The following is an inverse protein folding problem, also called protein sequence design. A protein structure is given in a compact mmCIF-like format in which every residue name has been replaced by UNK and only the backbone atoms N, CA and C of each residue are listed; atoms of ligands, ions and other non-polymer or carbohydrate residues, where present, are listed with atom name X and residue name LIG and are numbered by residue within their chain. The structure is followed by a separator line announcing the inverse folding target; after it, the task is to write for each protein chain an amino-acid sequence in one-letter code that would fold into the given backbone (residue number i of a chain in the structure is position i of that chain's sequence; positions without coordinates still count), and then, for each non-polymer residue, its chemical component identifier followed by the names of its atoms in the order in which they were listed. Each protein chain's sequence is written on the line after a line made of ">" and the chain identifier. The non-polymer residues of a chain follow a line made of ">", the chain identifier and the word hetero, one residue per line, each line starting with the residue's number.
data_IF_516108511208
#
_entry.id   IF_516108511208
#
_cell.length_a   1.000
_cell.length_b   1.000
_cell.length_c   1.000
_cell.angle_alpha   90.00
_cell.angle_beta   90.00
_cell.angle_gamma   90.00
#
_symmetry.space_group_name_H-M   'P 1'
#
loop_
_entity.id
_entity.type
_entity.pdbx_description
1 polymer ?
#
# COMPACT_ATOMS: atom_id res chain seq x y z
N UNK A 1 -14.95 16.80 7.12
CA UNK A 1 -16.14 15.74 7.12
C UNK A 1 -15.75 14.19 7.10
N UNK A 2 -16.32 13.64 7.74
CA UNK A 2 -15.27 12.22 8.41
C UNK A 2 -15.77 11.18 7.06
N UNK A 3 -15.46 10.61 5.78
CA UNK A 3 -15.33 9.97 4.79
C UNK A 3 -15.85 8.33 5.17
N UNK A 4 -14.81 7.78 6.26
CA UNK A 4 -14.74 6.59 6.96
C UNK A 4 -14.58 6.23 8.32
N UNK A 5 -15.18 5.82 9.04
CA UNK A 5 -15.29 5.90 10.25
C UNK A 5 -15.08 4.55 10.38
N UNK A 6 -14.38 3.76 11.37
CA UNK A 6 -14.33 2.38 12.00
C UNK A 6 -14.25 2.44 13.62
N UNK A 7 -14.75 1.55 14.47
CA UNK A 7 -15.31 1.95 15.87
C UNK A 7 -15.34 0.30 16.18
N UNK A 8 -14.60 0.38 17.22
CA UNK A 8 -14.13 -0.74 17.87
C UNK A 8 -13.96 -2.19 17.37
N UNK A 9 -12.71 -2.09 16.29
CA UNK A 9 -12.96 -2.91 15.12
C UNK A 9 -11.82 -3.76 15.92
N UNK A 10 -12.27 -5.42 16.26
CA UNK A 10 -11.83 -6.78 16.50
C UNK A 10 -11.46 -7.61 15.40
N UNK A 11 -10.49 -8.90 15.04
CA UNK A 11 -10.45 -9.53 13.84
C UNK A 11 -9.49 -9.89 14.42
N UNK A 12 -9.58 -11.68 14.13
CA UNK A 12 -8.74 -12.57 13.96
C UNK A 12 -8.82 -13.99 13.39
N UNK A 13 -7.44 -14.40 13.31
CA UNK A 13 -7.30 -15.71 12.03
C UNK A 13 -6.90 -17.10 12.95
N UNK A 14 -8.20 -17.96 13.90
CA UNK A 14 -8.39 -19.18 14.52
C UNK A 14 -7.78 -18.34 15.62
N UNK A 15 -6.75 -18.62 16.21
CA UNK A 15 -6.33 -18.00 17.35
C UNK A 15 -5.48 -17.14 17.80
N UNK A 16 -5.22 -16.61 16.72
CA UNK A 16 -4.34 -15.27 16.42
C UNK A 16 -5.52 -13.89 16.47
N UNK A 17 -5.48 -13.18 17.32
CA UNK A 17 -6.01 -12.05 17.18
C UNK A 17 -5.00 -11.04 16.13
N UNK A 18 -5.42 -10.51 15.72
CA UNK A 18 -5.12 -9.45 14.17
C UNK A 18 -5.14 -8.05 14.87
N UNK A 19 -6.82 -7.74 15.25
CA UNK A 19 -7.10 -6.71 16.20
C UNK A 19 -7.63 -6.90 17.52
N UNK A 20 -7.53 -5.62 18.13
CA UNK A 20 -8.39 -6.11 19.48
C UNK A 20 -9.17 -4.09 19.77
N UNK A 21 -10.18 -4.69 19.46
CA UNK A 21 -10.45 -2.71 20.10
C UNK A 21 -9.68 -1.70 19.41
N UNK A 22 -10.01 -1.67 17.74
CA UNK A 22 -9.09 -0.81 16.83
C UNK A 22 -10.12 0.00 16.31
N UNK A 23 -10.10 1.63 16.38
CA UNK A 23 -11.03 2.47 15.94
C UNK A 23 -9.61 3.65 15.51
N UNK A 24 -10.76 3.99 13.69
CA UNK A 24 -9.96 4.36 12.96
C UNK A 24 -11.12 5.92 12.22
N UNK A 25 -10.18 6.68 11.57
CA UNK A 25 -10.94 7.59 10.82
C UNK A 25 -9.91 8.44 10.12
N UNK A 26 -11.25 8.22 8.59
CA UNK A 26 -10.66 8.95 7.58
C UNK A 26 -11.01 10.45 7.13
N UNK A 27 -10.69 11.68 6.74
CA UNK A 27 -10.94 12.75 6.86
C UNK A 27 -11.19 12.92 5.13
N UNK A 28 -11.80 13.95 4.59
CA UNK A 28 -11.73 13.87 3.13
C UNK A 28 -9.97 15.18 3.16
N UNK A 29 -9.15 14.89 1.94
CA UNK A 29 -8.20 15.23 1.98
C UNK A 29 -6.67 14.57 2.90
N UNK A 30 -6.93 13.75 3.54
CA UNK A 30 -6.01 13.09 4.48
C UNK A 30 -5.53 12.24 3.35
N UNK A 31 -3.78 12.30 3.88
CA UNK A 31 -3.20 11.90 2.65
C UNK A 31 -2.07 10.81 3.92
N UNK A 32 -2.81 9.64 4.14
CA UNK A 32 -2.37 8.12 5.11
C UNK A 32 -1.44 7.28 4.75
N UNK A 33 -0.16 7.35 5.51
CA UNK A 33 0.74 6.13 5.26
C UNK A 33 -0.13 5.08 6.74
N UNK A 34 -0.28 4.17 5.82
CA UNK A 34 -0.67 2.66 6.60
C UNK A 34 0.74 1.99 6.79
N UNK A 35 1.23 2.24 8.58
CA UNK A 35 2.43 1.53 8.45
C UNK A 35 2.69 0.37 9.71
N UNK A 36 3.52 -0.36 9.48
CA UNK A 36 3.50 -1.45 10.60
C UNK A 36 4.45 -2.83 10.12
N UNK A 37 4.86 -3.64 11.00
CA UNK A 37 5.95 -4.57 10.41
C UNK A 37 5.18 -5.45 9.72
N UNK A 38 5.51 -6.36 8.51
CA UNK A 38 5.01 -7.58 7.86
C UNK A 38 3.95 -8.59 8.90
N UNK A 39 2.88 -8.96 8.58
CA UNK A 39 2.24 -10.14 9.46
C UNK A 39 1.40 -9.44 10.47
N UNK A 40 1.41 -7.78 10.92
CA UNK A 40 0.80 -7.30 11.60
C UNK A 40 -1.03 -6.41 11.26
N UNK A 41 -1.33 -7.07 10.20
CA UNK A 41 -2.97 -6.92 9.51
C UNK A 41 -3.01 -5.61 8.34
N UNK A 42 -1.94 -5.27 7.64
CA UNK A 42 -2.42 -3.98 7.31
C UNK A 42 -3.03 -3.96 6.01
N UNK A 43 -2.85 -5.31 5.34
CA UNK A 43 -3.76 -5.87 4.27
C UNK A 43 -4.90 -6.42 4.50
N UNK A 44 -5.13 -6.54 5.60
CA UNK A 44 -5.96 -7.58 6.35
C UNK A 44 -7.37 -6.40 7.13
N UNK A 45 -6.93 -5.01 7.23
CA UNK A 45 -7.11 -3.96 7.20
C UNK A 45 -8.18 -3.03 6.30
N UNK A 46 -6.98 -2.77 5.26
CA UNK A 46 -7.68 -2.37 3.60
C UNK A 46 -8.97 -3.49 3.51
N UNK A 47 -8.80 -5.06 3.73
CA UNK A 47 -9.78 -5.88 2.91
C UNK A 47 -11.19 -5.53 3.94
N UNK A 48 -11.04 -5.14 4.79
CA UNK A 48 -12.00 -5.21 6.09
C UNK A 48 -12.85 -3.82 6.11
N UNK A 49 -12.01 -2.43 5.33
CA UNK A 49 -13.10 -1.18 4.95
C UNK A 49 -13.27 -1.21 3.94
N UNK A 50 -12.87 -2.09 3.10
CA UNK A 50 -13.07 -2.77 1.40
C UNK A 50 -14.18 -3.70 1.38
N UNK A 51 -14.85 -4.01 2.76
CA UNK A 51 -16.26 -4.94 2.84
C UNK A 51 -15.64 -6.52 1.94
N UNK A 52 -14.69 -6.78 1.58
CA UNK A 52 -13.60 -8.35 1.45
C UNK A 52 -13.57 -9.11 2.33
N UNK A 53 -13.31 -8.51 3.20
CA UNK A 53 -13.40 -9.53 4.60
C UNK A 53 -14.10 -8.59 5.86
N UNK A 54 -14.70 -9.66 6.17
CA UNK A 54 -16.11 -9.44 7.60
C UNK A 54 -14.98 -9.17 8.66
N UNK A 55 -15.61 -8.01 9.92
CA UNK A 55 -14.77 -8.41 11.04
C UNK A 55 -15.52 -9.00 12.15
N UNK A 56 -15.27 -9.69 13.26
CA UNK A 56 -15.34 -10.35 13.76
C UNK A 56 -15.95 -9.61 14.68
N UNK A 57 -15.89 -8.16 14.95
CA UNK A 57 -16.56 -6.89 15.83
C UNK A 57 -16.26 -5.96 15.27
N UNK A 58 -17.36 -4.75 15.08
CA UNK A 58 -16.86 -3.26 15.66
C UNK A 58 -17.74 -2.83 14.08
N UNK A 59 -17.91 -1.92 13.75
CA UNK A 59 -18.75 -1.14 12.98
C UNK A 59 -17.50 -0.35 12.05
N UNK A 60 -18.05 -0.31 10.87
CA UNK A 60 -17.63 -0.02 9.52
C UNK A 60 -18.83 1.41 8.98
N UNK A 61 -18.52 2.77 9.03
CA UNK A 61 -19.21 3.54 8.38
C UNK A 61 -18.88 4.26 7.40
N UNK A 62 -19.15 4.06 5.95
CA UNK A 62 -18.92 4.93 5.07
C UNK A 62 -19.56 6.26 4.50
N UNK A 63 -18.97 7.40 4.69
CA UNK A 63 -20.20 8.42 3.88
C UNK A 63 -20.65 8.09 3.08
N UNK A 64 -22.05 8.37 2.14
CA UNK A 64 -23.03 8.29 1.38
C UNK A 64 -22.60 8.85 0.19
N UNK A 65 -22.21 8.01 -1.01
CA UNK A 65 -22.02 7.80 -2.06
C UNK A 65 -20.34 8.38 -2.76
N UNK A 66 -19.36 7.97 -1.62
CA UNK A 66 -18.20 8.21 -2.00
C UNK A 66 -18.08 6.77 -2.76
N UNK A 67 -17.23 7.04 -3.43
CA UNK A 67 -16.41 6.46 -4.41
C UNK A 67 -15.09 5.82 -3.79
N UNK A 68 -14.64 4.87 -3.50
CA UNK A 68 -13.51 3.85 -3.09
C UNK A 68 -12.86 2.92 -4.26
N UNK A 69 -11.95 3.51 -4.87
CA UNK A 69 -10.85 2.84 -5.58
C UNK A 69 -9.68 2.08 -4.71
N UNK A 70 -9.51 0.81 -4.91
CA UNK A 70 -9.24 0.12 -4.96
C UNK A 70 -7.81 -0.76 -5.68
N UNK A 71 -6.72 -0.71 -5.83
CA UNK A 71 -5.91 -1.47 -6.64
C UNK A 71 -5.91 -3.28 -6.42
N UNK A 72 -6.94 -3.50 -7.09
CA UNK A 72 -7.34 -4.94 -7.06
C UNK A 72 -6.33 -6.13 -7.69
N UNK A 73 -5.50 -6.93 -7.50
CA UNK A 73 -5.01 -7.66 -8.18
C UNK A 73 -5.82 -8.98 -8.93
N UNK A 74 -6.76 -8.95 -8.48
CA UNK A 74 -7.60 -9.95 -8.60
C UNK A 74 -8.38 -9.22 -9.79
N UNK A 75 -8.74 -8.36 -10.45
CA UNK A 75 -9.62 -7.45 -11.30
C UNK A 75 -9.49 -8.71 -12.44
N UNK A 76 -10.46 -9.24 -13.09
CA UNK A 76 -10.29 -9.98 -14.16
C UNK A 76 -10.37 -8.96 -15.29
N UNK A 77 -9.20 -9.19 -16.00
CA UNK A 77 -8.54 -9.12 -17.19
C UNK A 77 -9.52 -10.21 -18.01
N UNK A 78 -9.99 -9.88 -19.20
CA UNK A 78 -10.57 -10.88 -20.46
C UNK A 78 -10.04 -10.68 -21.42
N UNK A 79 -9.46 -11.54 -22.38
CA UNK A 79 -9.03 -12.02 -23.34
C UNK A 79 -9.53 -10.74 -24.32
N UNK A 80 -9.33 -10.16 -25.50
CA UNK A 80 -9.61 -9.02 -26.09
C UNK A 80 -9.78 -8.09 -25.51
N UNK A 81 -9.65 -7.72 -24.57
CA UNK A 81 -9.55 -6.36 -24.06
C UNK A 81 -7.68 -5.54 -24.16
N UNK A 82 -7.91 -4.52 -24.80
CA UNK A 82 -6.58 -3.92 -24.81
C UNK A 82 -6.32 -3.23 -23.73
N UNK A 83 -4.83 -3.05 -23.67
CA UNK A 83 -4.47 -1.65 -22.41
C UNK A 83 -4.90 -0.65 -22.90
N UNK A 84 -5.15 0.21 -24.25
CA UNK A 84 -6.49 1.34 -24.17
C UNK A 84 -7.37 1.40 -23.66
N UNK A 85 -8.03 -0.04 -24.08
CA UNK A 85 -9.37 0.02 -23.47
C UNK A 85 -9.82 -0.21 -22.16
N UNK A 86 -9.09 -0.90 -21.06
CA UNK A 86 -8.80 -0.85 -19.73
C UNK A 86 -8.43 0.39 -19.24
N UNK A 87 -7.68 1.32 -19.69
CA UNK A 87 -7.48 2.28 -19.03
C UNK A 87 -8.64 3.53 -19.91
N UNK A 88 -9.73 3.40 -21.38
CA UNK A 88 -10.98 4.17 -21.28
C UNK A 88 -11.86 4.01 -20.26
N UNK A 89 -11.92 2.41 -20.22
CA UNK A 89 -13.00 2.72 -19.25
C UNK A 89 -13.20 3.19 -17.85
N UNK A 90 -12.57 3.78 -17.23
CA UNK A 90 -12.18 4.69 -16.35
C UNK A 90 -13.41 5.65 -16.36
N UNK A 91 -13.44 5.90 -17.71
CA UNK A 91 -14.43 7.03 -18.48
C UNK A 91 -15.98 6.51 -18.73
N UNK A 92 -16.03 5.47 -18.62
CA UNK A 92 -17.31 4.64 -19.33
C UNK A 92 -18.88 4.84 -19.07
N UNK A 93 -18.76 5.82 -17.67
CA UNK A 93 -20.06 6.48 -17.22
C UNK A 93 -20.15 7.62 -17.84
N UNK A 94 -18.74 8.47 -18.78
CA UNK A 94 -18.95 9.90 -20.08
C UNK A 94 -19.68 9.34 -21.10
N UNK A 95 -18.78 8.21 -21.29
CA UNK A 95 -19.75 7.39 -22.66
C UNK A 95 -20.88 6.82 -22.99
N UNK A 96 -21.21 6.54 -21.63
CA UNK A 96 -22.18 6.46 -21.87
C UNK A 96 -22.98 7.65 -21.56
N UNK A 97 -22.69 8.53 -21.22
CA UNK A 97 -23.05 9.85 -21.45
C UNK A 97 -23.46 10.68 -22.23
N UNK A 98 -22.08 10.29 -23.41
CA UNK A 98 -22.19 11.09 -24.85
C UNK A 98 -23.39 9.86 -25.33
N UNK A 99 -23.50 8.54 -25.54
CA UNK A 99 -24.63 7.67 -25.98
C UNK A 99 -25.89 7.95 -25.77
N UNK A 100 -25.77 8.43 -24.85
CA UNK A 100 -27.29 8.94 -24.52
C UNK A 100 -28.06 10.42 -24.78
N UNK A 101 -27.12 11.47 -25.12
CA UNK A 101 -26.91 12.51 -25.98
C UNK A 101 -27.12 12.60 -27.23
N UNK A 102 -26.67 11.21 -27.76
CA UNK A 102 -26.53 11.13 -29.74
C UNK A 102 -28.14 10.32 -29.56
N UNK A 103 -28.58 9.53 -28.77
CA UNK A 103 -29.56 8.76 -28.93
C UNK A 103 -30.99 9.96 -29.18
N UNK A 104 -30.82 10.71 -27.81
CA UNK A 104 -31.84 12.04 -27.94
C UNK A 104 -31.63 12.90 -29.17
N UNK A 105 -30.27 13.47 -29.75
CA UNK A 105 -30.42 14.00 -31.31
C UNK A 105 -30.93 13.11 -32.02
N UNK A 106 -30.92 11.45 -32.01
CA UNK A 106 -31.68 11.09 -33.06
C UNK A 106 -33.45 10.73 -33.38
N UNK A 107 -33.29 11.65 -31.78
CA UNK A 107 -35.10 11.59 -31.89
C UNK A 107 -35.63 12.92 -31.78
N UNK A 108 -35.30 13.95 -31.95
CA UNK A 108 -35.48 15.26 -32.12
C UNK A 108 -36.03 15.57 -33.65
N UNK A 109 -35.89 14.44 -34.67
CA UNK A 109 -36.51 14.38 -35.91
C UNK A 109 -37.95 13.71 -36.06
N UNK A 110 -38.57 13.24 -34.57
CA UNK A 110 -39.87 12.75 -34.96
C UNK A 110 -40.62 12.98 -33.80
N UNK A 111 -40.38 14.42 -33.17
CA UNK A 111 -41.26 14.28 -32.02
C UNK A 111 -41.73 15.62 -32.24
N UNK A 112 -42.57 16.27 -31.49
CA UNK A 112 -43.65 17.38 -31.14
C UNK A 112 -42.92 18.67 -31.01
N UNK A 113 -42.93 19.91 -31.08
CA UNK A 113 -42.40 21.31 -30.43
C UNK A 113 -42.03 20.85 -28.79
N UNK A 114 -43.49 20.84 -28.02
CA UNK A 114 -42.70 20.59 -26.86
C UNK A 114 -41.75 19.47 -26.16
N UNK A 115 -41.76 18.54 -27.09
CA UNK A 115 -41.16 17.39 -26.46
C UNK A 115 -39.46 17.65 -27.21
N UNK A 116 -39.15 18.53 -27.75
CA UNK A 116 -38.24 18.90 -28.81
C UNK A 116 -37.35 19.77 -28.07
N UNK A 117 -38.17 20.62 -27.58
CA UNK A 117 -37.41 21.96 -26.21
C UNK A 117 -37.02 20.88 -25.06
N UNK A 118 -37.82 20.05 -24.81
CA UNK A 118 -37.43 18.74 -23.61
C UNK A 118 -36.12 18.13 -23.44
N UNK A 119 -36.08 17.48 -24.48
CA UNK A 119 -34.76 16.94 -25.47
C UNK A 119 -33.80 17.84 -26.00
N UNK A 120 -33.60 19.20 -26.16
CA UNK A 120 -33.08 19.37 -26.42
C UNK A 120 -32.25 20.52 -24.71
N UNK A 121 -33.09 20.63 -24.04
CA UNK A 121 -32.80 21.19 -22.68
C UNK A 121 -31.69 19.86 -21.73
N UNK A 122 -32.36 18.64 -21.79
CA UNK A 122 -31.96 17.09 -21.83
C UNK A 122 -30.14 17.14 -22.30
N UNK A 123 -30.37 17.35 -23.41
CA UNK A 123 -29.08 17.26 -23.97
C UNK A 123 -27.53 18.11 -23.69
N UNK A 124 -28.61 19.45 -24.13
CA UNK A 124 -27.63 20.68 -23.32
C UNK A 124 -26.97 20.52 -22.01
N UNK A 125 -27.99 20.07 -20.42
CA UNK A 125 -27.25 19.40 -19.24
C UNK A 125 -26.10 18.73 -19.70
N UNK A 126 -26.41 17.16 -20.86
CA UNK A 126 -25.58 16.27 -21.01
C UNK A 126 -23.86 16.90 -20.94
N UNK A 127 -24.67 18.20 -22.40
CA UNK A 127 -23.54 18.13 -22.80
C UNK A 127 -22.20 19.07 -22.15
N UNK A 128 -22.89 19.87 -20.96
CA UNK A 128 -22.71 20.70 -19.69
C UNK A 128 -21.57 19.86 -19.45
N UNK A 129 -22.18 19.00 -18.85
CA UNK A 129 -21.75 17.56 -17.67
C UNK A 129 -20.28 17.22 -18.34
N UNK A 130 -20.18 16.58 -19.90
CA UNK A 130 -19.28 16.18 -20.61
C UNK A 130 -18.40 17.02 -20.87
N UNK A 131 -18.58 18.31 -20.86
CA UNK A 131 -17.67 19.30 -21.21
C UNK A 131 -16.98 19.67 -19.46
N UNK A 132 -17.80 19.93 -18.35
CA UNK A 132 -17.29 19.75 -17.18
C UNK A 132 -15.78 18.98 -16.68
N UNK A 133 -16.58 17.02 -17.18
CA UNK A 133 -15.71 16.68 -17.16
C UNK A 133 -14.60 16.19 -17.72
N UNK A 134 -14.07 17.27 -18.52
CA UNK A 134 -12.84 16.90 -19.95
C UNK A 134 -13.47 16.19 -21.05
N UNK A 135 -14.34 15.43 -21.12
CA UNK A 135 -14.16 14.38 -21.52
C UNK A 135 -13.69 14.32 -23.42
N UNK A 136 -13.84 15.61 -24.07
CA UNK A 136 -13.11 15.46 -25.12
C UNK A 136 -11.80 15.81 -25.02
N UNK A 137 -10.68 15.25 -23.49
CA UNK A 137 -9.59 14.90 -23.38
C UNK A 137 -9.25 14.29 -22.98
N UNK A 138 -10.20 12.53 -22.93
CA UNK A 138 -10.01 11.29 -22.27
C UNK A 138 -9.10 10.45 -23.04
N UNK A 139 -8.31 11.11 -24.31
CA UNK A 139 -7.40 10.31 -25.45
C UNK A 139 -5.94 10.66 -24.44
N UNK A 140 -6.22 12.18 -24.32
CA UNK A 140 -4.51 12.70 -23.92
C UNK A 140 -4.63 12.22 -22.42
N UNK A 141 -5.59 11.90 -21.23
CA UNK A 141 -5.13 11.86 -19.89
C UNK A 141 -5.01 10.13 -19.93
N UNK A 142 -5.96 9.32 -21.16
CA UNK A 142 -4.92 8.28 -21.17
C UNK A 142 -3.52 8.16 -21.79
N UNK A 143 -3.58 8.97 -22.72
CA UNK A 143 -1.66 8.70 -23.25
C UNK A 143 -0.94 9.14 -22.14
N UNK A 144 -1.32 10.25 -21.25
CA UNK A 144 -0.22 11.12 -20.67
C UNK A 144 -0.55 10.08 -18.96
N UNK A 145 -0.62 8.96 -18.61
CA UNK A 145 -0.98 8.00 -17.62
C UNK A 145 -0.35 6.83 -18.36
N UNK A 146 -0.63 6.08 -19.50
CA UNK A 146 0.06 5.29 -19.93
C UNK A 146 1.36 5.47 -20.20
N UNK A 147 1.89 6.60 -20.25
CA UNK A 147 3.31 6.58 -20.90
C UNK A 147 3.93 7.11 -19.83
N UNK A 148 3.41 7.26 -18.23
CA UNK A 148 3.82 7.96 -16.85
C UNK A 148 4.32 6.54 -16.19
N UNK A 149 3.12 5.49 -16.64
CA UNK A 149 3.61 4.17 -16.50
C UNK A 149 4.32 2.91 -17.13
N UNK A 150 4.94 3.77 -18.10
CA UNK A 150 5.92 2.86 -18.95
C UNK A 150 5.05 1.88 -19.79
N UNK A 151 3.45 2.29 -20.16
CA UNK A 151 2.46 1.64 -21.06
C UNK A 151 2.44 1.57 -22.44
N UNK A 152 2.93 3.06 -22.96
CA UNK A 152 3.18 3.19 -24.19
C UNK A 152 3.67 2.37 -24.87
N UNK A 153 5.27 2.53 -24.30
CA UNK A 153 6.02 1.26 -24.83
C UNK A 153 5.93 -0.57 -25.31
N UNK A 154 4.84 -0.62 -24.76
CA UNK A 154 4.04 -1.99 -24.88
C UNK A 154 2.83 -1.86 -26.37
N UNK A 155 2.56 -0.93 -25.98
CA UNK A 155 1.60 -0.57 -27.01
C UNK A 155 0.17 -0.92 -26.54
N UNK A 156 -0.78 0.66 -27.23
CA UNK A 156 -1.88 0.48 -26.20
C UNK A 156 -2.84 -0.42 -27.23
N UNK A 157 -3.03 -1.30 -28.18
CA UNK A 157 -3.61 -2.43 -28.55
C UNK A 157 -3.09 -3.30 -28.54
N UNK A 158 -2.33 -3.58 -27.14
CA UNK A 158 -1.48 -4.86 -27.19
C UNK A 158 -3.04 -5.73 -26.22
N UNK A 159 -2.97 -6.98 -26.11
CA UNK A 159 -3.85 -7.61 -25.39
C UNK A 159 -3.58 -7.71 -24.11
N UNK A 160 -4.17 -7.35 -22.84
CA UNK A 160 -3.80 -7.51 -21.71
C UNK A 160 -3.50 -8.68 -20.98
N UNK A 161 -4.13 -9.75 -22.03
CA UNK A 161 -3.77 -11.59 -21.70
C UNK A 161 -2.25 -11.45 -22.14
N UNK A 162 -1.49 -11.22 -22.73
CA UNK A 162 -0.38 -10.96 -22.95
C UNK A 162 0.75 -10.75 -21.92
N UNK A 163 0.04 -9.83 -21.47
CA UNK A 163 0.86 -8.98 -20.53
C UNK A 163 1.58 -9.82 -19.20
N UNK A 164 2.64 -9.54 -18.19
CA UNK A 164 2.93 -10.20 -17.65
C UNK A 164 2.08 -9.69 -15.87
N UNK A 165 2.58 -10.36 -14.74
CA UNK A 165 1.86 -10.08 -13.65
C UNK A 165 1.85 -8.31 -13.09
N UNK A 166 3.44 -8.21 -13.48
CA UNK A 166 3.60 -6.70 -12.87
C UNK A 166 2.61 -5.58 -13.84
N UNK A 167 3.17 -6.02 -15.28
CA UNK A 167 1.89 -5.12 -16.88
C UNK A 167 0.93 -4.88 -15.95
N UNK A 168 0.08 -6.02 -15.69
CA UNK A 168 -1.32 -6.12 -15.42
C UNK A 168 -1.17 -5.41 -14.26
N UNK A 169 -0.61 -5.19 -13.43
CA UNK A 169 -0.56 -4.23 -12.04
C UNK A 169 -0.68 -2.89 -12.47
N UNK A 170 0.22 -2.49 -13.47
CA UNK A 170 0.22 -0.86 -14.28
C UNK A 170 -1.13 -0.54 -14.89
N UNK A 171 -1.46 -1.49 -15.86
CA UNK A 171 -2.68 -1.20 -16.69
C UNK A 171 -3.96 -0.88 -15.23
N UNK A 172 -3.94 -1.75 -14.53
CA UNK A 172 -4.81 -1.87 -13.37
C UNK A 172 -4.76 -0.51 -12.50
N UNK A 173 -3.62 -0.07 -12.34
CA UNK A 173 -3.43 0.80 -11.17
C UNK A 173 -3.48 2.05 -12.18
N UNK A 174 -2.99 2.71 -13.72
CA UNK A 174 -3.43 3.72 -14.72
C UNK A 174 -4.82 3.84 -14.37
N UNK A 175 -5.93 2.68 -14.92
CA UNK A 175 -7.22 2.81 -14.62
C UNK A 175 -7.68 3.21 -13.60
N UNK A 176 -7.81 3.24 -12.09
CA UNK A 176 -7.70 3.58 -11.51
C UNK A 176 -7.35 5.23 -10.68
N UNK A 177 -6.21 5.32 -11.22
CA UNK A 177 -5.63 6.75 -11.00
C UNK A 177 -6.50 7.51 -12.03
N UNK A 178 -6.88 7.22 -13.42
CA UNK A 178 -7.98 7.99 -14.09
C UNK A 178 -9.33 7.76 -13.13
N UNK A 179 -10.01 6.87 -12.69
CA UNK A 179 -11.08 7.22 -12.09
C UNK A 179 -11.20 8.15 -11.05
N UNK A 180 -10.37 8.59 -10.77
CA UNK A 180 -9.84 9.74 -9.44
C UNK A 180 -10.91 9.63 -8.69
N UNK A 181 -11.21 8.71 -7.93
CA UNK A 181 -12.27 7.82 -6.95
C UNK A 181 -11.93 9.31 -5.63
N UNK A 182 -12.87 9.12 -4.51
CA UNK A 182 -12.99 10.22 -3.62
C UNK A 182 -12.31 9.63 -2.62
N UNK A 183 -11.85 8.03 -2.36
CA UNK A 183 -11.04 7.48 -1.81
C UNK A 183 -9.86 6.93 -2.56
N UNK A 184 -8.56 6.83 -2.55
CA UNK A 184 -7.52 5.74 -3.32
C UNK A 184 -6.89 5.11 -2.38
N UNK A 185 -6.93 3.85 -2.32
CA UNK A 185 -6.63 2.51 -2.00
C UNK A 185 -5.52 1.95 -2.53
N UNK A 186 -4.27 2.17 -1.64
CA UNK A 186 -2.75 1.57 -2.70
C UNK A 186 -1.94 0.67 -1.45
N UNK A 187 -1.56 -0.42 -1.99
CA UNK A 187 -0.76 -1.34 -1.06
C UNK A 187 0.24 -2.16 -2.11
N UNK A 188 1.47 -1.31 -1.70
CA UNK A 188 2.76 -1.26 -2.58
C UNK A 188 2.66 -0.62 -3.62
N UNK A 189 2.31 -0.05 -4.08
CA UNK A 189 1.91 0.58 -5.61
C UNK A 189 3.73 0.98 -6.29
N UNK A 190 4.75 1.22 -5.41
CA UNK A 190 6.20 1.00 -6.20
C UNK A 190 6.56 0.01 -6.19
N UNK A 191 6.36 -1.12 -6.22
CA UNK A 191 6.69 -3.06 -6.22
C UNK A 191 7.22 -2.91 -8.15
N UNK A 192 6.43 -2.39 -8.78
CA UNK A 192 6.10 -2.55 -10.07
C UNK A 192 6.67 -1.56 -11.04
N UNK A 193 6.64 -0.58 -10.17
CA UNK A 193 7.54 0.90 -11.02
C UNK A 193 9.11 0.96 -11.00
N UNK A 194 9.89 1.40 -11.92
CA UNK A 194 10.78 2.05 -11.70
C UNK A 194 11.05 3.59 -11.51
N UNK A 195 12.34 4.13 -11.15
CA UNK A 195 12.87 5.50 -10.24
C UNK A 195 11.79 6.37 -11.05
N UNK A 196 11.79 6.28 -12.26
CA UNK A 196 11.18 7.46 -12.97
C UNK A 196 9.71 7.18 -13.14
N UNK A 197 9.13 6.49 -13.01
CA UNK A 197 7.80 6.28 -12.77
C UNK A 197 7.25 6.26 -11.73
N UNK A 198 8.42 6.28 -9.77
CA UNK A 198 7.66 6.33 -9.03
C UNK A 198 8.12 8.00 -8.66
N UNK A 199 9.06 8.57 -9.02
CA UNK A 199 8.64 10.51 -9.98
C UNK A 199 7.55 11.01 -9.96
N UNK A 200 7.12 10.17 -10.70
CA UNK A 200 5.51 10.58 -11.54
C UNK A 200 4.53 10.37 -10.35
N UNK A 201 4.47 9.34 -9.55
CA UNK A 201 3.08 8.83 -8.83
C UNK A 201 3.14 9.72 -7.60
N UNK A 202 4.65 10.18 -7.16
CA UNK A 202 4.77 10.84 -6.06
C UNK A 202 4.15 12.49 -6.48
N UNK A 203 4.47 12.49 -7.74
CA UNK A 203 3.58 14.00 -7.90
C UNK A 203 2.41 13.83 -8.30
N UNK A 204 1.99 13.20 -8.43
CA UNK A 204 0.58 12.80 -9.01
C UNK A 204 0.05 12.72 -7.75
N UNK A 205 0.19 11.83 -6.54
CA UNK A 205 -0.34 11.66 -4.82
C UNK A 205 -0.12 13.52 -4.28
N UNK A 206 0.96 13.58 -4.73
CA UNK A 206 1.07 15.42 -3.63
C UNK A 206 0.04 16.52 -4.36
N UNK A 207 -0.75 16.02 -6.02
CA UNK A 207 -1.64 16.64 -6.23
C UNK A 207 -2.80 16.24 -6.33
N UNK A 208 -3.08 15.18 -5.64
CA UNK A 208 -4.25 14.64 -5.49
C UNK A 208 -5.62 15.35 -4.39
N UNK A 209 -6.66 15.68 -4.38
CA UNK A 209 -6.98 16.58 -3.55
C UNK A 209 -8.03 15.76 -2.97
N UNK A 210 -8.28 14.29 -2.89
CA UNK A 210 -8.91 13.50 -2.39
C UNK A 210 -8.35 12.93 -1.11
N UNK A 211 -8.81 11.60 -0.64
CA UNK A 211 -7.92 11.14 0.49
C UNK A 211 -7.88 9.98 -0.20
N UNK A 212 -6.54 9.66 0.57
CA UNK A 212 -5.63 8.33 -0.21
C UNK A 212 -5.49 7.42 0.97
N UNK A 213 -5.28 6.27 1.59
CA UNK A 213 -4.24 4.90 1.95
C UNK A 213 -3.48 4.71 1.44
N UNK A 214 -2.13 4.55 1.67
CA UNK A 214 -1.25 4.10 1.63
C UNK A 214 -0.47 3.11 1.96
N UNK A 215 -0.10 2.44 1.62
CA UNK A 215 0.88 0.93 2.35
C UNK A 215 1.64 1.08 1.54
N UNK A 216 3.15 1.24 2.27
CA UNK A 216 4.44 1.17 1.36
C UNK A 216 5.23 0.48 2.38
N UNK A 217 6.44 0.16 1.64
CA UNK A 217 7.80 -0.10 2.42
C UNK A 217 8.66 0.84 1.99
N UNK A 218 8.68 1.65 0.85
CA UNK A 218 9.94 2.25 0.33
C UNK A 218 9.16 3.85 1.02
N UNK A 219 10.74 4.32 2.29
CA UNK A 219 9.92 5.11 2.99
C UNK A 219 10.27 6.37 2.82
N UNK A 220 11.30 6.77 1.91
CA UNK A 220 11.89 8.21 0.67
C UNK A 220 10.18 8.66 0.12
N UNK A 221 9.48 7.34 -0.52
CA UNK A 221 8.24 7.48 -1.08
C UNK A 221 7.20 7.90 -0.43
N UNK A 222 7.03 6.87 0.95
CA UNK A 222 5.70 7.29 2.06
C UNK A 222 6.39 8.80 2.45
N UNK A 223 7.15 8.98 2.72
CA UNK A 223 7.22 10.27 3.83
C UNK A 223 7.37 11.49 2.80
N UNK A 224 7.35 11.29 1.48
CA UNK A 224 7.17 12.56 0.57
C UNK A 224 5.67 13.01 -0.01
N UNK A 225 4.82 12.02 0.45
CA UNK A 225 3.09 12.05 0.17
C UNK A 225 2.18 11.84 1.24
N UNK A 226 2.82 11.07 2.16
CA UNK A 226 1.66 11.54 3.25
C UNK A 226 2.17 12.60 4.22
N UNK A 227 0.51 12.82 5.04
CA UNK A 227 0.73 13.98 6.15
C UNK A 227 0.51 13.24 7.62
N UNK A 228 0.01 12.04 7.40
CA UNK A 228 -0.71 11.33 8.86
C UNK A 228 -0.33 9.89 8.74
N UNK A 229 0.45 9.25 9.81
CA UNK A 229 0.55 7.90 9.73
C UNK A 229 -0.03 7.63 11.05
N UNK A 230 -0.65 6.05 10.28
CA UNK A 230 -1.76 5.42 10.95
C UNK A 230 -0.48 3.77 11.12
N UNK A 231 0.16 3.77 12.91
CA UNK A 231 0.83 2.61 12.97
C UNK A 231 0.25 1.75 13.35
N UNK A 232 0.53 0.63 12.98
CA UNK A 232 -0.16 -1.18 13.12
C UNK A 232 1.01 -1.65 14.49
N UNK A 233 0.77 -2.03 15.27
CA UNK A 233 1.76 -2.38 16.38
C UNK A 233 0.50 -3.06 17.55
N UNK A 234 1.08 -4.34 17.56
CA UNK A 234 0.30 -5.61 18.85
C UNK A 234 -0.94 -5.42 18.97
N UNK A 235 -1.41 -5.28 17.81
CA UNK A 235 -2.85 -5.58 17.65
C UNK A 235 -3.97 -4.14 17.73
N UNK A 236 -2.99 -3.27 17.66
CA UNK A 236 -3.60 -1.48 18.12
C UNK A 236 -3.01 -0.75 16.68
N UNK A 237 -4.10 0.44 16.85
CA UNK A 237 -3.72 1.11 15.55
C UNK A 237 -3.87 2.55 16.46
N UNK A 238 -2.24 3.39 16.20
CA UNK A 238 -2.32 4.65 16.68
C UNK A 238 -2.20 5.62 15.30
N UNK A 239 -2.62 6.98 15.89
CA UNK A 239 -2.71 8.23 15.17
C UNK A 239 -1.25 8.74 15.12
N UNK A 240 -0.43 9.08 14.09
CA UNK A 240 0.47 10.26 14.32
C UNK A 240 0.05 11.06 13.37
N UNK A 241 0.51 12.38 13.81
CA UNK A 241 -0.02 13.97 12.34
C UNK A 241 1.98 13.99 12.26
N UNK A 242 1.63 13.99 11.02
CA UNK A 242 3.43 14.72 10.41
C UNK A 242 3.15 13.51 9.39
N UNK A 243 4.45 13.35 8.63
CA UNK A 243 5.23 12.87 7.64
C UNK A 243 5.86 11.44 8.54
N UNK A 244 6.52 10.47 7.93
CA UNK A 244 7.42 9.14 8.50
C UNK A 244 8.11 9.60 9.27
N UNK A 245 8.92 10.41 9.28
CA UNK A 245 10.49 10.99 9.87
C UNK A 245 9.82 11.52 11.27
N UNK A 246 8.83 12.69 10.89
CA UNK A 246 8.43 12.95 12.20
C UNK A 246 7.42 11.50 13.39
N UNK A 247 7.07 10.87 12.72
CA UNK A 247 6.01 9.49 13.30
C UNK A 247 7.57 8.85 14.05
N UNK A 248 8.59 8.85 13.25
CA UNK A 248 9.50 7.96 13.84
C UNK A 248 10.19 8.56 15.07
N UNK A 249 10.39 9.56 14.94
CA UNK A 249 10.75 10.72 16.08
C UNK A 249 10.06 10.44 17.51
N UNK A 250 8.22 10.76 17.11
CA UNK A 250 7.73 11.03 18.18
C UNK A 250 7.31 9.36 18.93
N UNK A 251 7.32 8.06 17.73
CA UNK A 251 7.37 6.67 18.07
C UNK A 251 8.57 6.47 19.29
N UNK A 252 10.05 6.37 19.12
CA UNK A 252 11.47 6.48 19.59
C UNK A 252 11.03 7.24 20.61
N UNK A 253 10.80 8.49 21.13
CA UNK A 253 10.34 8.85 22.13
C UNK A 253 9.65 8.34 23.20
N UNK A 254 8.37 8.16 22.66
CA UNK A 254 7.29 7.09 23.39
C UNK A 254 7.94 6.27 23.99
N UNK A 255 8.51 5.07 23.47
CA UNK A 255 9.05 3.85 23.36
C UNK A 255 9.71 4.28 24.32
N UNK A 256 11.08 5.11 24.40
CA UNK A 256 12.08 5.52 25.62
C UNK A 256 11.63 5.73 26.85
N UNK A 257 10.39 6.53 26.47
CA UNK A 257 9.44 6.99 27.99
C UNK A 257 8.95 5.69 28.90
N UNK A 258 8.02 5.01 27.57
CA UNK A 258 7.69 3.36 28.64
C UNK A 258 8.33 2.66 29.10
N UNK A 259 9.93 2.41 28.23
CA UNK A 259 10.81 1.56 29.22
C UNK A 259 11.37 2.16 30.44
N UNK A 260 11.61 3.55 30.44
CA UNK A 260 11.94 4.26 31.70
C UNK A 260 11.26 3.99 32.77
N UNK A 261 9.33 3.93 32.30
CA UNK A 261 8.75 3.83 33.36
C UNK A 261 8.59 2.65 33.68
N UNK A 262 8.43 1.40 33.21
CA UNK A 262 8.60 0.33 33.29
C UNK A 262 9.64 -0.02 34.05
N UNK A 263 11.02 0.73 33.98
CA UNK A 263 12.52 0.19 34.79
C UNK A 263 12.11 0.87 35.84
N UNK A 264 11.86 1.65 35.97
CA UNK A 264 11.19 2.99 37.20
C UNK A 264 10.38 1.80 38.07
N UNK A 265 9.27 1.39 37.82
CA UNK A 265 7.83 0.45 38.33
C UNK A 265 8.79 -0.95 38.69
N UNK A 266 9.76 -1.66 38.25
CA UNK A 266 10.15 -2.86 38.61
C UNK A 266 10.98 -2.72 39.29
N UNK A 267 11.69 -1.84 39.43
CA UNK A 267 12.67 -1.34 40.73
C UNK A 267 11.63 -1.08 42.11
N UNK A 268 10.95 -0.46 41.73
CA UNK A 268 9.65 -0.17 43.06
C UNK A 268 9.30 -1.57 43.70
N UNK A 269 8.81 -2.48 42.56
CA UNK A 269 8.45 -3.48 42.89
C UNK A 269 9.19 -4.72 43.44
N UNK A 270 10.29 -4.57 42.94
CA UNK A 270 11.48 -5.41 43.96
C UNK A 270 11.81 -4.80 45.39
N UNK A 271 11.58 -3.39 45.49
CA UNK A 271 12.13 -2.85 46.86
C UNK A 271 10.80 -3.12 47.55
N UNK A 272 9.33 -3.10 47.35
CA UNK A 272 8.56 -3.70 47.62
C UNK A 272 8.28 -4.86 48.32
N UNK A 273 8.87 -5.99 47.43
CA UNK A 273 8.56 -7.78 47.20
C UNK A 273 9.90 -7.48 48.60
N UNK A 274 11.45 -6.64 48.61
CA UNK A 274 12.16 -7.21 49.30
C UNK A 274 11.47 -6.64 50.91
N UNK A 275 11.11 -5.59 50.80
CA UNK A 275 11.10 -5.08 52.27
C UNK A 275 9.51 -5.94 53.25
N UNK A 276 8.74 -6.35 52.55
CA UNK A 276 7.76 -7.83 52.50
C UNK A 276 8.22 -8.72 53.02
N UNK A 277 9.05 -9.33 52.35
CA UNK A 277 9.82 -10.68 52.78
C UNK A 277 10.58 -10.81 54.02
N UNK A 278 11.31 -9.16 54.03
CA UNK A 278 12.08 -9.27 55.30
C UNK A 278 10.94 -8.97 56.89
N UNK A 279 10.29 -8.51 56.33
CA UNK A 279 9.56 -8.08 57.66
C UNK A 279 7.92 -8.60 57.89
N UNK A 280 7.44 -9.62 56.92
CA UNK A 280 6.23 -10.19 57.26
C UNK A 280 5.98 -11.53 57.98
N UNK A 281 7.29 -11.76 58.78
CA UNK A 281 7.34 -12.83 59.92
C UNK A 281 7.51 -11.54 61.57
N UNK A 282 7.88 -10.76 61.78
CA UNK A 282 8.67 -9.67 62.24
C UNK A 282 6.83 -9.14 62.95
N UNK A 283 6.85 -9.01 64.42
CA UNK A 283 5.40 -8.79 65.38
C UNK A 283 5.49 -7.44 64.85
N UNK A 284 6.79 -6.29 64.73
CA UNK A 284 6.55 -4.85 65.22
C UNK A 284 6.46 -4.38 63.62
N UNK A 285 6.69 -4.86 62.69
CA UNK A 285 6.98 -4.80 61.33
C UNK A 285 5.70 -5.13 60.34
N UNK A 286 4.64 -6.28 61.19
CA UNK A 286 3.77 -6.69 59.92
C UNK A 286 2.83 -6.07 59.25
N UNK A 287 2.01 -5.03 60.21
CA UNK A 287 1.15 -4.23 59.72
C UNK A 287 1.80 -3.59 58.54
N UNK A 288 3.34 -2.95 58.59
CA UNK A 288 3.80 -2.05 57.30
C UNK A 288 4.04 -3.05 56.16
N UNK A 289 4.51 -4.42 56.56
CA UNK A 289 4.40 -5.50 55.40
C UNK A 289 3.38 -5.47 54.73
N UNK A 290 2.13 -5.68 55.80
CA UNK A 290 0.72 -6.23 54.51
C UNK A 290 0.16 -4.78 54.14
N UNK A 291 0.56 -3.61 54.62
CA UNK A 291 0.19 -2.56 54.01
C UNK A 291 0.78 -2.47 52.87
N UNK A 292 2.18 -2.71 52.34
CA UNK A 292 3.12 -2.70 51.36
C UNK A 292 2.79 -3.72 50.54
N UNK A 293 2.08 -5.05 50.88
CA UNK A 293 1.46 -6.08 49.96
C UNK A 293 0.63 -5.53 49.51
N UNK A 294 -0.44 -4.75 50.05
CA UNK A 294 -1.82 -4.86 49.22
C UNK A 294 -1.70 -4.04 48.20
N UNK A 295 -0.33 -2.97 48.23
CA UNK A 295 0.14 -1.48 48.02
C UNK A 295 0.36 -2.29 46.14
N UNK A 296 0.84 -3.61 46.26
CA UNK A 296 1.79 -4.69 45.21
C UNK A 296 0.56 -5.13 44.57
N UNK A 297 -0.19 -5.63 45.32
CA UNK A 297 -1.68 -6.66 44.65
C UNK A 297 -2.88 -5.48 44.11
N UNK A 298 -2.21 -4.22 44.35
CA UNK A 298 -2.61 -3.53 43.45
C UNK A 298 -2.65 -2.67 42.10
N UNK A 299 -1.18 -2.65 42.18
CA UNK A 299 -0.52 -1.72 41.40
C UNK A 299 -0.65 -2.28 39.84
N UNK A 300 -0.87 -2.12 38.96
CA UNK A 300 -1.39 -2.21 37.31
C UNK A 300 0.10 -1.93 36.88
N UNK A 301 0.74 -2.99 36.68
CA UNK A 301 2.19 -3.79 36.53
C UNK A 301 2.36 -3.10 34.21
N UNK A 302 3.38 -2.57 34.26
CA UNK A 302 3.00 -1.89 32.96
C UNK A 302 3.94 -3.72 32.21
N UNK A 303 3.31 -3.94 31.77
CA UNK A 303 3.71 -5.05 30.17
C UNK A 303 4.39 -4.00 28.77
N UNK A 304 6.05 -4.96 29.00
CA UNK A 304 6.65 -4.71 27.66
C UNK A 304 5.91 -5.57 26.44
N UNK A 305 5.44 -4.97 25.81
CA UNK A 305 5.36 -5.70 23.98
C UNK A 305 6.74 -6.81 24.25
N UNK A 306 6.52 -7.80 24.39
CA UNK A 306 7.84 -8.94 23.52
C UNK A 306 8.68 -8.27 22.50
N UNK A 307 9.47 -8.39 22.76
CA UNK A 307 10.67 -7.84 21.58
C UNK A 307 9.98 -9.05 20.18
N UNK A 308 10.04 -8.71 18.86
CA UNK A 308 9.85 -9.95 18.09
C UNK A 308 11.71 -10.45 17.85
N UNK A 309 11.69 -11.68 18.03
CA UNK A 309 13.39 -12.32 17.61
C UNK A 309 13.46 -12.03 16.17
N UNK A 310 14.66 -11.00 16.16
CA UNK A 310 15.29 -10.60 14.88
C UNK A 310 15.87 -12.03 14.40
N UNK A 311 15.56 -12.29 13.02
CA UNK A 311 15.93 -13.81 12.20
C UNK A 311 17.60 -13.66 12.28
N UNK A 312 18.28 -14.52 12.50
CA UNK A 312 19.37 -14.57 12.48
C UNK A 312 20.31 -15.35 11.67
N UNK A 313 20.95 -14.68 10.79
CA UNK A 313 20.83 -15.54 9.39
C UNK A 313 22.43 -16.40 9.89
N UNK A 314 23.14 -17.21 9.73
CA UNK A 314 24.15 -18.11 9.73
C UNK A 314 23.94 -18.96 8.87
N UNK A 315 25.08 -18.11 7.51
CA UNK A 315 26.00 -18.99 6.49
C UNK A 315 26.80 -20.03 7.07
N UNK A 316 26.51 -21.28 6.86
CA UNK A 316 27.81 -21.64 6.81
C UNK A 316 28.61 -21.84 5.42
N UNK A 317 29.90 -21.86 5.77
CA UNK A 317 31.12 -22.29 4.49
C UNK A 317 30.89 -23.31 4.51
N UNK A 318 30.12 -23.79 3.34
CA UNK A 318 30.49 -25.04 2.76
C UNK A 318 31.75 -25.15 2.28
N UNK A 319 32.14 -24.67 1.28
CA UNK A 319 33.30 -24.75 0.19
C UNK A 319 34.07 -23.03 -0.22
N UNK A 320 35.03 -23.12 0.01
CA UNK A 320 36.12 -21.62 0.07
C UNK A 320 35.87 -21.48 -1.58
N UNK A 321 35.83 -20.86 -2.42
CA UNK A 321 35.26 -20.87 -4.00
C UNK A 321 37.15 -20.49 -4.02
N UNK A 322 37.52 -20.16 -5.55
CA UNK A 322 38.05 -19.69 -6.15
C UNK A 322 38.63 -18.74 -6.44
N UNK A 323 39.63 -17.93 -6.71
CA UNK A 323 40.02 -16.46 -7.04
C UNK A 323 38.63 -15.82 -7.75
N UNK A 324 37.88 -16.50 -8.93
CA UNK A 324 36.72 -16.21 -9.50
C UNK A 324 35.69 -17.15 -9.53
N UNK A 325 34.60 -16.14 -9.05
CA UNK A 325 33.52 -16.82 -9.03
C UNK A 325 32.53 -17.69 -10.44
N UNK A 326 32.41 -16.67 -10.68
CA UNK A 326 32.10 -16.82 -12.86
C UNK A 326 32.78 -15.58 -13.34
N UNK A 327 32.97 -16.04 -14.84
CA UNK A 327 33.80 -15.34 -15.63
C UNK A 327 32.47 -15.68 -17.40
N UNK A 328 31.86 -14.80 -17.86
CA UNK A 328 31.59 -14.71 -18.73
C UNK A 328 32.17 -14.27 -20.37
N UNK A 329 32.35 -14.35 -20.85
CA UNK A 329 33.25 -13.83 -22.23
C UNK A 329 31.68 -14.16 -23.72
N UNK A 330 31.34 -13.03 -24.12
CA UNK A 330 30.66 -12.79 -25.05
C UNK A 330 28.98 -13.30 -24.70
N UNK A 331 28.47 -13.35 -23.55
CA UNK A 331 27.27 -13.37 -22.91
C UNK A 331 26.14 -12.63 -23.85
N UNK A 332 25.21 -13.42 -24.22
CA UNK A 332 24.08 -13.12 -24.79
C UNK A 332 23.07 -13.83 -23.85
N UNK A 333 21.91 -12.91 -23.58
CA UNK A 333 21.15 -12.87 -22.84
C UNK A 333 19.36 -12.91 -23.17
N UNK A 334 18.69 -13.72 -23.18
CA UNK A 334 17.52 -13.37 -24.13
C UNK A 334 16.53 -15.04 -23.92
N UNK A 335 14.95 -15.24 -24.48
CA UNK A 335 15.00 -16.40 -24.45
C UNK A 335 14.45 -16.94 -26.26
N UNK A 336 13.34 -15.63 -27.01
CA UNK A 336 13.13 -16.04 -28.02
C UNK A 336 14.16 -14.84 -29.33
N UNK A 337 14.38 -13.60 -28.58
CA UNK A 337 15.41 -12.77 -29.02
C UNK A 337 16.02 -12.32 -27.64
N UNK A 338 17.20 -11.62 -28.13
CA UNK A 338 18.17 -11.45 -27.45
C UNK A 338 17.99 -10.24 -26.62
N UNK A 339 18.34 -9.93 -25.67
CA UNK A 339 17.88 -9.20 -24.55
C UNK A 339 19.23 -8.34 -24.28
N UNK A 340 20.01 -8.51 -24.37
CA UNK A 340 21.68 -7.55 -24.57
C UNK A 340 22.30 -8.15 -25.29
N UNK A 341 23.39 -6.81 -25.83
CA UNK A 341 24.87 -7.52 -26.77
C UNK A 341 25.39 -8.14 -25.46
N UNK A 342 26.36 -9.17 -26.44
CA UNK A 342 27.53 -9.89 -25.74
C UNK A 342 28.21 -9.45 -24.43
N UNK A 343 28.40 -9.73 -23.46
CA UNK A 343 28.84 -9.52 -22.11
C UNK A 343 29.32 -10.07 -21.82
N UNK A 344 30.58 -9.43 -21.44
CA UNK A 344 32.00 -9.99 -20.45
C UNK A 344 32.02 -10.08 -18.94
N UNK A 345 31.81 -10.47 -18.25
CA UNK A 345 31.12 -10.00 -16.53
C UNK A 345 32.50 -11.54 -16.27
N UNK A 346 32.76 -10.75 -15.08
CA UNK A 346 33.77 -11.33 -14.10
C UNK A 346 33.69 -10.67 -11.97
N UNK A 347 33.31 -11.77 -11.55
CA UNK A 347 33.16 -11.35 -10.52
C UNK A 347 34.46 -12.67 -9.57
N UNK A 348 34.67 -11.41 -8.86
CA UNK A 348 35.97 -12.71 -7.82
C UNK A 348 35.48 -12.87 -6.75
N UNK A 349 36.46 -13.19 -5.70
CA UNK A 349 35.42 -13.31 -4.44
C UNK A 349 35.84 -12.19 -3.38
N UNK A 350 34.60 -12.58 -2.72
CA UNK A 350 34.28 -10.80 -2.05
C UNK A 350 34.28 -10.09 -2.40
N UNK A 351 33.46 -9.79 -3.76
CA UNK A 351 33.28 -8.66 -4.83
C UNK A 351 31.59 -8.77 -3.84
N UNK A 352 31.10 -7.43 -3.77
CA UNK A 352 29.03 -7.25 -3.95
C UNK A 352 29.39 -6.73 -5.05
N UNK A 353 28.15 -7.16 -5.98
CA UNK A 353 27.90 -6.55 -7.31
C UNK A 353 26.38 -6.15 -7.30
N UNK A 354 26.21 -4.79 -7.44
CA UNK A 354 24.84 -4.32 -7.73
C UNK A 354 24.82 -4.12 -9.47
N UNK A 355 23.27 -4.84 -9.56
CA UNK A 355 22.69 -5.11 -11.04
C UNK A 355 21.30 -3.81 -11.20
N UNK A 356 21.99 -2.77 -11.21
CA UNK A 356 20.99 -1.18 -11.38
C UNK A 356 20.14 -1.23 -13.29
N UNK A 357 19.03 -0.60 -13.07
CA UNK A 357 18.62 -0.70 -14.85
C UNK A 357 17.24 -0.41 -14.68
N UNK A 358 16.61 -0.20 -15.67
CA UNK A 358 14.91 0.21 -15.70
C UNK A 358 13.99 -1.66 -15.56
N UNK A 359 12.60 -1.57 -15.48
CA UNK A 359 12.31 -2.58 -15.55
C UNK A 359 12.36 -3.73 -16.88
N UNK A 360 12.01 -4.93 -16.94
CA UNK A 360 12.41 -5.52 -18.32
C UNK A 360 13.99 -5.18 -18.71
N UNK A 361 14.93 -4.67 -18.38
CA UNK A 361 16.16 -4.75 -18.92
C UNK A 361 17.02 -6.41 -18.93
N UNK A 362 16.61 -7.42 -18.22
CA UNK A 362 16.76 -8.36 -18.71
C UNK A 362 17.96 -8.84 -17.48
N UNK A 363 17.96 -7.78 -16.28
CA UNK A 363 18.48 -8.40 -15.03
C UNK A 363 18.50 -9.59 -14.51
N UNK A 364 17.23 -9.73 -14.53
CA UNK A 364 16.83 -11.20 -13.72
C UNK A 364 17.17 -12.33 -14.62
N UNK A 365 16.68 -12.05 -15.95
CA UNK A 365 17.34 -13.42 -16.89
C UNK A 365 19.13 -13.52 -16.54
N UNK A 366 20.03 -12.09 -16.64
CA UNK A 366 21.42 -12.23 -16.64
C UNK A 366 21.34 -13.64 -15.52
N UNK A 367 20.73 -13.08 -14.06
CA UNK A 367 20.95 -13.51 -13.05
C UNK A 367 21.08 -15.09 -12.86
N UNK A 368 19.90 -15.34 -14.05
CA UNK A 368 19.32 -16.49 -13.98
C UNK A 368 20.22 -17.68 -15.05
N UNK A 369 20.37 -16.96 -16.17
CA UNK A 369 21.48 -17.50 -17.15
C UNK A 369 22.73 -17.18 -16.61
N UNK A 370 23.81 -16.60 -15.50
CA UNK A 370 24.55 -16.97 -14.93
C UNK A 370 24.83 -18.50 -13.30
N UNK A 371 22.85 -18.04 -12.87
CA UNK A 371 22.47 -19.57 -12.48
C UNK A 371 22.60 -20.77 -13.02
N UNK A 372 22.82 -21.00 -14.27
CA UNK A 372 22.24 -21.64 -15.78
C UNK A 372 21.01 -22.29 -15.61
N UNK A 373 20.03 -21.29 -15.01
CA UNK A 373 18.64 -21.76 -14.90
C UNK A 373 17.91 -21.72 -16.21
N UNK A 374 18.81 -20.47 -16.62
CA UNK A 374 18.40 -19.98 -18.48
C UNK A 374 19.72 -20.52 -19.26
N UNK A 375 19.15 -20.75 -20.33
CA UNK A 375 20.25 -20.92 -21.51
C UNK A 375 20.41 -19.92 -22.25
N UNK A 376 21.67 -19.37 -22.06
CA UNK A 376 22.41 -18.54 -22.64
C UNK A 376 21.67 -18.32 -24.38
N UNK A 377 21.92 -17.44 -25.16
CA UNK A 377 21.18 -17.36 -26.80
C UNK A 377 22.92 -17.46 -27.33
#
# INVERSE_FOLDING_TARGET
>A
MSILNVEHLSHGFGDRAIFEDVSFRLLKGEHIGLVGANGEGKSTFMNIITGRLMPDEGKIEWAKKVRVGYLDQHTALEKGMTIGSVLSSAFDFLYDMENEMNDIYARLGNVDEDEMNKLMDEAGTIQDMLTMHDFYMIDAKVEEVARALGLLDLGLDKDVTDLSGGQRTKVLMGKLLLEKPDILLLDEPTNYLDVEHIEWLKRYLNDYENAFILISHDIPFLNSVVNLIYHMDNKKLDRYVGDYDKFMEVYEMKKAQLEAAYNKQQQEIKELKDFVARNKARVATRNMAMSRQKKLDKMDVIELAAEKPKPEFNFKTARTPGRYIFQTNGLVIGYDDPLSSALDLVMERGQKIVLTGASGMGKTTLLKSIHGLIKPL
#
